data_IF_088335661351
#
_entry.id   IF_088335661351
#
_cell.length_a   1.000
_cell.length_b   1.000
_cell.length_c   1.000
_cell.angle_alpha   90.00
_cell.angle_beta   90.00
_cell.angle_gamma   90.00
#
_symmetry.space_group_name_H-M   'P 1'
#
loop_
_entity.id
_entity.type
_entity.pdbx_description
1 polymer ?
#
# COMPACT_ATOMS: atom_id res chain seq x y z
N UNK A 1 37.79 -14.90 36.09
CA UNK A 1 38.52 -13.73 34.56
C UNK A 1 38.16 -15.08 33.88
N UNK A 2 38.90 -16.33 33.35
CA UNK A 2 38.27 -17.07 32.14
C UNK A 2 36.65 -16.86 31.91
N UNK A 3 36.16 -16.92 32.51
CA UNK A 3 34.22 -17.01 32.17
C UNK A 3 34.21 -15.83 31.50
N UNK A 4 34.65 -14.25 32.24
CA UNK A 4 33.95 -13.29 31.72
C UNK A 4 35.79 -12.55 30.44
N UNK A 5 36.37 -13.49 29.87
CA UNK A 5 37.09 -13.10 29.00
C UNK A 5 36.50 -13.45 27.76
N UNK A 6 36.04 -15.18 28.27
CA UNK A 6 35.53 -15.76 26.81
C UNK A 6 33.77 -15.08 26.18
N UNK A 7 33.25 -14.44 27.67
CA UNK A 7 31.86 -14.00 27.35
C UNK A 7 32.09 -12.42 26.70
N UNK A 8 33.26 -12.04 26.94
CA UNK A 8 33.15 -10.96 25.89
C UNK A 8 34.13 -11.06 25.26
N UNK A 9 34.92 -11.80 24.20
CA UNK A 9 35.17 -13.03 23.03
C UNK A 9 33.74 -13.63 22.26
N UNK A 10 32.38 -13.52 22.59
CA UNK A 10 31.42 -14.25 22.38
C UNK A 10 30.50 -13.01 22.01
N UNK A 11 30.27 -12.05 22.56
CA UNK A 11 29.80 -11.03 22.36
C UNK A 11 30.95 -10.37 21.46
N UNK A 12 31.90 -9.93 21.60
CA UNK A 12 32.64 -9.16 20.67
C UNK A 12 32.54 -10.28 18.90
N UNK A 13 32.45 -11.35 18.80
CA UNK A 13 32.00 -11.97 17.90
C UNK A 13 30.59 -12.02 17.65
N UNK A 14 29.64 -11.88 18.56
CA UNK A 14 28.41 -11.21 17.89
C UNK A 14 28.68 -9.89 17.46
N UNK A 15 28.59 -9.02 17.79
CA UNK A 15 28.79 -7.38 17.47
C UNK A 15 29.71 -7.58 15.82
N UNK A 16 30.31 -8.35 16.12
CA UNK A 16 31.67 -8.76 14.19
C UNK A 16 30.33 -8.82 13.64
N UNK A 17 29.37 -10.08 14.10
CA UNK A 17 28.60 -10.82 12.49
C UNK A 17 27.61 -9.54 12.53
N UNK A 18 26.65 -9.25 13.76
CA UNK A 18 26.14 -8.02 13.62
C UNK A 18 26.27 -6.71 12.25
N UNK A 19 27.39 -6.46 12.91
CA UNK A 19 28.16 -5.31 12.38
C UNK A 19 28.38 -5.95 10.70
N UNK A 20 28.66 -7.32 10.63
CA UNK A 20 29.02 -7.56 9.26
C UNK A 20 27.30 -8.29 7.69
N UNK A 21 26.22 -8.70 8.90
CA UNK A 21 25.14 -8.59 8.93
C UNK A 21 24.61 -6.92 8.06
N UNK A 22 25.01 -6.47 9.19
CA UNK A 22 24.45 -4.73 9.00
C UNK A 22 24.76 -4.10 7.91
N UNK A 23 26.63 -4.23 7.69
CA UNK A 23 26.86 -3.20 6.55
C UNK A 23 27.12 -4.56 4.95
N UNK A 24 26.68 -5.66 4.98
CA UNK A 24 26.46 -6.39 3.59
C UNK A 24 24.92 -6.24 3.67
N UNK A 25 24.24 -5.91 4.75
CA UNK A 25 22.56 -6.34 4.14
C UNK A 25 21.94 -4.54 4.29
N UNK A 26 22.51 -3.30 4.73
CA UNK A 26 22.39 -2.14 4.48
C UNK A 26 22.54 -1.89 2.61
N UNK A 27 21.41 -1.01 2.16
CA UNK A 27 22.02 -0.33 0.63
C UNK A 27 22.73 0.88 1.22
N UNK A 28 24.18 1.16 -0.26
CA UNK A 28 24.64 2.21 0.36
C UNK A 28 23.65 3.26 -0.49
N UNK A 29 23.66 4.73 0.46
CA UNK A 29 23.39 5.85 -0.05
C UNK A 29 23.25 6.06 -1.30
N UNK A 30 24.10 5.69 -2.52
CA UNK A 30 23.77 6.71 -3.69
C UNK A 30 24.44 5.43 -4.48
N UNK A 31 23.74 5.31 -5.69
CA UNK A 31 23.91 4.81 -7.07
C UNK A 31 23.84 5.38 -8.27
N UNK A 32 24.90 5.51 -8.61
CA UNK A 32 24.65 5.95 -10.21
C UNK A 32 24.93 4.94 -11.40
N UNK A 33 23.51 4.76 -12.07
CA UNK A 33 23.33 3.49 -12.59
C UNK A 33 22.60 3.96 -14.21
N UNK A 34 23.96 3.55 -14.82
CA UNK A 34 23.91 3.04 -16.23
C UNK A 34 22.94 1.90 -16.39
N UNK A 35 22.41 1.98 -17.31
CA UNK A 35 20.96 1.51 -17.82
C UNK A 35 21.32 0.41 -19.24
N UNK A 36 21.11 -0.95 -18.96
CA UNK A 36 22.30 -1.90 -20.45
C UNK A 36 21.04 -1.56 -21.27
N UNK A 37 19.56 -1.09 -21.42
CA UNK A 37 19.19 -1.25 -22.48
C UNK A 37 17.75 -0.09 -22.35
N UNK A 38 17.88 0.98 -22.28
CA UNK A 38 16.86 2.19 -22.30
C UNK A 38 18.13 2.94 -22.64
N UNK A 39 17.29 4.11 -23.69
CA UNK A 39 18.13 5.24 -24.06
C UNK A 39 17.68 6.17 -23.62
N UNK A 40 19.07 6.46 -22.55
CA UNK A 40 19.28 7.38 -21.64
C UNK A 40 20.57 7.11 -20.17
N UNK A 41 20.27 8.00 -19.24
CA UNK A 41 20.62 7.71 -18.16
C UNK A 41 19.87 7.47 -16.86
N UNK A 42 20.13 7.18 -15.56
CA UNK A 42 19.22 7.39 -14.39
C UNK A 42 20.26 7.53 -13.28
N UNK A 43 20.18 8.56 -12.53
CA UNK A 43 21.01 8.97 -11.62
C UNK A 43 20.38 9.24 -9.91
N UNK A 44 20.57 8.12 -9.16
CA UNK A 44 19.39 8.12 -8.11
C UNK A 44 20.57 8.57 -6.82
N UNK A 45 20.21 9.65 -5.59
CA UNK A 45 20.93 9.82 -4.70
C UNK A 45 19.76 10.01 -3.76
N UNK A 46 20.39 9.86 -2.84
CA UNK A 46 19.17 10.10 -1.41
C UNK A 46 19.85 11.06 -0.27
N UNK A 47 18.80 11.88 0.04
CA UNK A 47 18.97 13.12 1.29
C UNK A 47 19.11 12.53 2.46
N UNK A 48 19.02 13.51 3.75
CA UNK A 48 19.94 13.24 4.86
C UNK A 48 18.52 12.45 5.32
N UNK A 49 17.13 12.69 4.85
CA UNK A 49 15.83 11.97 5.29
C UNK A 49 16.34 10.53 4.59
N UNK A 50 16.81 10.51 3.55
CA UNK A 50 16.77 8.58 3.01
C UNK A 50 15.54 8.64 1.93
N UNK A 51 15.04 9.95 1.23
CA UNK A 51 14.33 10.07 0.32
C UNK A 51 15.11 10.28 -1.18
N UNK A 52 14.69 9.25 -2.00
CA UNK A 52 15.25 8.58 -3.38
C UNK A 52 14.94 10.21 -4.63
N UNK A 53 15.81 11.06 -4.40
CA UNK A 53 15.87 11.78 -5.56
C UNK A 53 16.51 10.97 -7.30
N UNK A 54 15.61 10.88 -8.56
CA UNK A 54 15.90 10.25 -9.45
C UNK A 54 15.75 11.19 -10.33
N UNK A 55 16.96 11.01 -10.98
CA UNK A 55 17.21 12.10 -12.25
C UNK A 55 17.24 11.43 -13.45
N UNK A 56 16.51 11.06 -14.57
CA UNK A 56 15.86 10.55 -15.55
C UNK A 56 15.61 11.25 -16.83
N UNK A 57 15.95 10.27 -18.06
CA UNK A 57 15.76 11.19 -19.73
C UNK A 57 14.86 11.57 -19.70
N UNK A 58 13.52 10.65 -19.49
CA UNK A 58 12.51 10.41 -19.81
C UNK A 58 11.60 9.73 -18.60
N UNK A 59 10.10 9.60 -19.02
CA UNK A 59 9.15 9.12 -17.95
C UNK A 59 9.58 7.25 -17.43
N UNK A 60 10.18 6.95 -18.95
CA UNK A 60 10.32 5.47 -18.78
C UNK A 60 11.36 5.14 -18.10
N UNK A 61 12.46 5.85 -18.74
CA UNK A 61 13.79 6.09 -17.70
C UNK A 61 13.38 6.31 -15.82
N UNK A 62 12.54 6.84 -15.74
CA UNK A 62 12.12 7.28 -14.82
C UNK A 62 11.34 6.16 -13.85
N UNK A 63 10.54 6.18 -14.66
CA UNK A 63 9.81 4.36 -13.79
C UNK A 63 10.84 3.12 -13.65
N UNK A 64 11.75 3.47 -14.35
CA UNK A 64 13.09 2.24 -14.17
C UNK A 64 13.65 2.64 -12.66
N UNK A 65 13.99 4.15 -12.65
CA UNK A 65 14.86 4.51 -11.24
C UNK A 65 14.19 4.37 -10.18
N UNK A 66 12.25 4.31 -10.25
CA UNK A 66 11.70 4.18 -8.77
C UNK A 66 11.56 2.88 -8.37
N UNK A 67 11.04 2.09 -9.75
CA UNK A 67 11.53 0.51 -9.27
C UNK A 67 12.74 -0.01 -8.98
N UNK A 68 14.06 0.81 -9.30
CA UNK A 68 15.41 0.34 -8.43
C UNK A 68 15.27 0.97 -6.99
N UNK A 69 14.77 2.40 -6.89
CA UNK A 69 14.97 2.61 -5.32
C UNK A 69 14.04 1.58 -4.87
N UNK A 70 12.43 1.35 -5.08
CA UNK A 70 12.00 0.59 -4.45
C UNK A 70 12.61 -0.89 -3.98
N UNK A 71 13.21 -1.36 -4.66
CA UNK A 71 14.32 -2.60 -4.82
C UNK A 71 15.03 -2.38 -3.60
N UNK A 72 15.83 -0.96 -3.74
CA UNK A 72 16.86 -1.22 -2.86
C UNK A 72 16.20 -0.57 -1.48
N UNK A 73 15.00 0.05 -0.86
CA UNK A 73 14.25 -0.13 0.56
C UNK A 73 13.39 -0.90 0.48
N UNK A 74 12.96 -1.28 -0.52
CA UNK A 74 11.25 -2.30 0.41
C UNK A 74 11.58 -3.32 -0.78
N UNK A 75 12.88 -4.44 -1.10
CA UNK A 75 12.72 -5.45 -1.81
C UNK A 75 11.50 -6.91 -0.97
N UNK A 76 11.51 -6.72 0.13
CA UNK A 76 11.17 -7.58 0.63
C UNK A 76 9.56 -7.33 0.27
N UNK A 77 9.37 -6.07 1.14
CA UNK A 77 7.93 -5.69 0.67
C UNK A 77 7.01 -5.98 -0.77
N UNK A 78 7.90 -5.56 -1.46
CA UNK A 78 7.64 -6.12 -2.84
C UNK A 78 7.32 -7.48 -3.23
N UNK A 79 8.40 -8.36 -2.71
CA UNK A 79 8.19 -9.72 -2.90
C UNK A 79 6.30 -10.11 -1.74
N UNK A 80 6.16 -9.61 -1.01
CA UNK A 80 4.97 -9.70 0.55
C UNK A 80 4.39 -9.25 -0.55
N UNK A 81 3.88 -7.95 -0.83
CA UNK A 81 2.65 -7.53 -1.86
C UNK A 81 2.66 -8.62 -3.20
N UNK A 82 3.41 -9.23 -3.54
CA UNK A 82 3.12 -9.90 -4.85
C UNK A 82 2.87 -11.15 -4.50
N UNK A 83 3.57 -12.15 -3.47
CA UNK A 83 2.68 -12.81 -2.90
C UNK A 83 1.23 -13.07 -2.36
N UNK A 84 0.81 -12.07 -1.66
CA UNK A 84 -0.59 -11.91 -1.54
C UNK A 84 -1.23 -11.41 -2.52
N UNK A 85 -1.34 -10.65 -3.30
CA UNK A 85 -2.02 -10.06 -4.20
C UNK A 85 -2.01 -11.39 -5.57
N UNK A 86 -1.54 -12.67 -5.44
CA UNK A 86 -1.83 -13.57 -6.43
C UNK A 86 -1.97 -15.07 -5.77
N UNK A 87 -2.10 -14.68 -4.18
CA UNK A 87 -2.79 -15.82 -3.37
C UNK A 87 -1.82 -17.12 -3.09
N UNK A 88 -0.13 -16.69 -3.05
CA UNK A 88 0.42 -17.90 -2.99
C UNK A 88 1.47 -17.46 -1.34
N UNK A 89 0.58 -16.90 -0.79
CA UNK A 89 1.89 -16.96 0.77
C UNK A 89 1.89 -18.25 1.56
N UNK A 90 0.97 -19.65 0.94
CA UNK A 90 1.02 -20.63 1.62
C UNK A 90 2.49 -21.13 1.02
N UNK A 91 2.93 -20.71 -0.47
CA UNK A 91 4.17 -21.20 -0.75
C UNK A 91 5.34 -20.77 0.39
N UNK A 92 5.38 -20.00 1.32
CA UNK A 92 6.07 -19.39 2.13
C UNK A 92 6.36 -19.63 3.23
N UNK A 93 4.84 -20.06 3.73
CA UNK A 93 4.53 -19.76 4.96
C UNK A 93 3.52 -21.30 5.32
N UNK A 94 3.83 -21.79 4.67
CA UNK A 94 2.60 -23.36 4.99
C UNK A 94 1.35 -23.65 4.82
N UNK A 95 1.00 -24.30 5.42
CA UNK A 95 -0.50 -24.41 5.25
C UNK A 95 -1.31 -23.33 6.18
N UNK A 96 -0.64 -22.45 7.29
CA UNK A 96 -1.07 -21.36 8.20
C UNK A 96 -2.23 -20.02 6.86
N UNK A 97 -1.71 -19.17 5.52
CA UNK A 97 -2.67 -18.53 4.54
C UNK A 97 -3.51 -19.42 3.85
N UNK A 98 -3.69 -20.64 3.75
CA UNK A 98 -3.87 -21.45 2.55
C UNK A 98 -5.73 -20.47 2.52
N UNK A 99 -6.77 -20.85 3.47
CA UNK A 99 -7.63 -20.25 3.06
C UNK A 99 -8.06 -18.75 2.53
N UNK A 100 -6.93 -17.83 3.37
CA UNK A 100 -6.84 -16.49 2.65
C UNK A 100 -6.16 -16.00 0.84
N UNK A 101 -5.34 -17.11 1.01
CA UNK A 101 -4.67 -17.51 -0.55
C UNK A 101 -5.84 -17.94 -1.68
N UNK A 102 -7.04 -19.03 -1.39
CA UNK A 102 -8.17 -19.52 -1.64
C UNK A 102 -8.76 -18.48 -1.88
N UNK A 103 -9.48 -17.51 -0.81
CA UNK A 103 -9.97 -16.40 -0.92
C UNK A 103 -9.82 -15.74 -2.02
N UNK A 104 -8.55 -14.52 -2.00
CA UNK A 104 -7.55 -14.04 -3.01
C UNK A 104 -8.12 -14.54 -4.44
N UNK A 105 -7.36 -15.99 -4.54
CA UNK A 105 -7.59 -16.49 -5.77
C UNK A 105 -9.14 -16.65 -6.56
N UNK A 106 -10.07 -16.39 -5.90
CA UNK A 106 -11.47 -16.07 -5.93
C UNK A 106 -11.78 -14.71 -7.07
N UNK A 107 -10.29 -13.98 -6.78
CA UNK A 107 -10.58 -12.50 -7.29
C UNK A 107 -9.93 -12.78 -8.78
N UNK A 108 -9.85 -14.12 -9.11
CA UNK A 108 -9.12 -14.14 -10.29
C UNK A 108 -7.73 -13.54 -11.32
N UNK A 109 -7.49 -12.67 -10.00
CA UNK A 109 -6.67 -11.35 -10.26
C UNK A 109 -5.13 -11.64 -11.58
N UNK A 110 -4.75 -12.55 -11.66
CA UNK A 110 -3.54 -12.95 -12.49
C UNK A 110 -4.61 -12.82 -13.55
N UNK A 111 -5.22 -13.65 -14.10
CA UNK A 111 -5.85 -14.27 -15.38
C UNK A 111 -6.59 -12.68 -16.21
N UNK A 112 -7.16 -11.97 -14.85
CA UNK A 112 -7.58 -10.47 -15.19
C UNK A 112 -6.62 -9.93 -15.86
N UNK A 113 -5.46 -9.48 -14.69
CA UNK A 113 -4.44 -8.76 -15.09
C UNK A 113 -3.46 -8.59 -16.54
N UNK A 114 -3.68 -10.43 -17.07
CA UNK A 114 -3.22 -11.38 -18.00
C UNK A 114 -3.99 -10.50 -19.52
N UNK A 115 -5.64 -10.35 -19.26
CA UNK A 115 -6.58 -9.66 -20.28
C UNK A 115 -6.07 -8.51 -20.05
N UNK A 116 -5.93 -7.62 -18.66
CA UNK A 116 -5.74 -5.83 -18.83
C UNK A 116 -4.44 -5.51 -20.03
N UNK A 117 -3.42 -6.50 -19.68
CA UNK A 117 -2.39 -6.02 -19.95
C UNK A 117 -1.91 -6.23 -21.65
N UNK A 118 -2.49 -7.48 -22.23
CA UNK A 118 -2.68 -7.76 -23.48
C UNK A 118 -3.62 -6.86 -24.12
N UNK A 119 -4.48 -5.84 -23.41
CA UNK A 119 -5.20 -5.21 -24.61
C UNK A 119 -4.65 -3.34 -23.78
N UNK A 120 -4.23 -3.22 -23.19
CA UNK A 120 -2.90 -2.14 -22.80
C UNK A 120 -2.51 -1.85 -23.85
N UNK A 121 -2.45 -0.26 -24.02
CA UNK A 121 -1.48 0.61 -24.92
C UNK A 121 0.27 -0.23 -24.80
N UNK A 122 0.59 -0.08 -26.17
CA UNK A 122 2.36 -0.51 -25.92
C UNK A 122 3.25 0.44 -25.14
N UNK A 123 2.65 1.65 -25.03
CA UNK A 123 3.26 2.38 -24.33
C UNK A 123 3.61 2.54 -23.04
N UNK A 124 2.05 2.19 -22.34
CA UNK A 124 1.79 1.89 -21.15
C UNK A 124 2.34 0.36 -20.46
N UNK A 125 2.55 -0.48 -21.63
CA UNK A 125 3.08 -1.86 -21.49
C UNK A 125 4.84 -1.59 -21.12
N UNK A 126 4.95 -1.29 -21.91
CA UNK A 126 6.88 -0.85 -22.18
C UNK A 126 6.94 0.59 -20.62
N UNK A 127 5.73 0.96 -19.91
CA UNK A 127 6.56 1.76 -18.77
C UNK A 127 6.22 0.82 -17.62
N UNK A 128 5.67 -0.23 -17.53
CA UNK A 128 5.03 -1.14 -16.31
C UNK A 128 6.49 -2.03 -16.87
N UNK A 129 6.83 -2.63 -17.90
CA UNK A 129 8.40 -3.23 -18.17
C UNK A 129 9.10 -2.54 -17.40
N UNK A 130 9.38 -0.63 -18.02
CA UNK A 130 10.52 -0.35 -17.79
C UNK A 130 10.68 0.01 -16.19
N UNK A 131 9.66 -0.29 -15.05
CA UNK A 131 10.12 0.21 -13.88
C UNK A 131 10.30 -1.74 -13.42
N UNK A 132 9.73 -2.71 -13.58
CA UNK A 132 10.15 -4.19 -13.44
C UNK A 132 11.75 -4.41 -13.82
N UNK A 133 11.92 -3.95 -14.84
CA UNK A 133 13.32 -3.86 -15.33
C UNK A 133 14.48 -2.79 -13.81
N UNK A 134 13.80 -2.07 -13.67
CA UNK A 134 14.26 -1.57 -12.29
C UNK A 134 14.50 -2.14 -11.11
N UNK A 135 13.91 -2.95 -10.48
CA UNK A 135 13.80 -4.12 -9.96
C UNK A 135 14.26 -4.94 -9.91
N UNK A 136 14.74 -4.91 -11.00
CA UNK A 136 15.14 -6.74 -11.69
C UNK A 136 16.92 -6.40 -11.25
N UNK A 137 17.15 -5.26 -11.87
CA UNK A 137 18.06 -4.77 -11.87
C UNK A 137 19.16 -4.41 -10.21
N UNK A 138 18.52 -4.07 -10.10
CA UNK A 138 18.82 -4.27 -8.17
C UNK A 138 18.85 -5.83 -7.95
N UNK A 139 18.02 -6.01 -7.92
CA UNK A 139 18.25 -7.59 -7.42
C UNK A 139 19.47 -8.58 -8.01
N UNK A 140 19.50 -8.42 -9.18
CA UNK A 140 20.60 -8.78 -10.31
C UNK A 140 22.12 -8.50 -10.01
N UNK A 141 22.32 -7.56 -8.70
CA UNK A 141 23.74 -6.85 -8.25
C UNK A 141 23.82 -6.80 -7.24
N UNK A 142 22.52 -7.21 -6.51
CA UNK A 142 23.22 -7.43 -5.05
C UNK A 142 22.24 -8.44 -4.03
N UNK A 143 22.99 -8.66 -2.70
CA UNK A 143 22.55 -9.93 -1.99
C UNK A 143 20.60 -9.32 -1.96
N UNK A 144 20.22 -10.47 -1.84
CA UNK A 144 18.82 -10.49 -1.00
C UNK A 144 18.78 -10.00 0.57
N UNK A 145 17.78 -9.68 0.91
CA UNK A 145 17.34 -9.02 2.43
C UNK A 145 17.61 -10.33 3.10
N UNK A 146 18.03 -10.35 4.35
CA UNK A 146 17.88 -11.01 5.45
C UNK A 146 16.30 -11.95 5.57
N UNK A 147 15.42 -11.27 5.37
CA UNK A 147 14.49 -12.51 5.31
C UNK A 147 13.93 -13.40 4.46
N UNK A 148 14.34 -13.10 2.89
CA UNK A 148 14.78 -14.23 2.23
C UNK A 148 15.39 -15.58 2.74
N UNK A 149 16.23 -15.44 2.91
CA UNK A 149 17.29 -16.24 4.01
C UNK A 149 16.58 -16.85 5.13
N UNK A 150 16.18 -16.08 5.92
CA UNK A 150 15.25 -16.90 7.00
C UNK A 150 14.10 -17.96 6.91
N UNK A 151 13.40 -17.57 5.53
CA UNK A 151 12.18 -18.21 5.18
C UNK A 151 12.44 -18.84 3.90
N UNK A 152 14.15 -19.23 3.49
CA UNK A 152 14.41 -19.82 2.28
C UNK A 152 13.51 -19.56 1.29
N UNK A 153 13.52 -18.66 0.71
CA UNK A 153 12.40 -18.44 -0.47
C UNK A 153 13.69 -17.44 -0.84
N UNK A 154 13.29 -17.82 -2.33
CA UNK A 154 13.70 -16.70 -3.24
C UNK A 154 13.04 -15.69 -3.88
N UNK A 155 13.52 -14.64 -4.89
CA UNK A 155 13.49 -13.57 -5.50
C UNK A 155 13.28 -14.29 -7.32
N UNK A 156 11.93 -14.28 -7.56
CA UNK A 156 11.91 -14.28 -8.81
C UNK A 156 11.50 -12.68 -9.69
N UNK A 157 12.11 -12.94 -10.61
CA UNK A 157 11.70 -11.09 -11.60
C UNK A 157 10.47 -11.21 -11.54
N UNK A 158 10.50 -9.36 -11.12
CA UNK A 158 9.86 -8.84 -10.88
C UNK A 158 9.10 -8.57 -12.51
N UNK A 159 7.81 -8.79 -13.01
CA UNK A 159 7.37 -8.78 -14.19
C UNK A 159 6.00 -7.48 -14.18
N UNK A 160 5.52 -7.17 -15.34
CA UNK A 160 4.27 -5.74 -15.35
C UNK A 160 3.07 -6.61 -14.90
N UNK A 161 2.69 -7.60 -14.59
CA UNK A 161 1.78 -8.67 -14.24
C UNK A 161 1.97 -8.60 -12.36
N UNK A 162 2.88 -8.30 -11.85
CA UNK A 162 3.22 -8.62 -10.29
C UNK A 162 2.54 -6.77 -9.99
N UNK A 163 2.80 -5.99 -10.99
CA UNK A 163 2.27 -4.75 -10.83
C UNK A 163 0.81 -4.21 -10.62
N UNK A 164 0.04 -5.16 -12.07
CA UNK A 164 -0.99 -4.80 -12.24
C UNK A 164 -2.28 -5.78 -11.04
N UNK A 165 -1.47 -7.23 -10.68
CA UNK A 165 -2.39 -7.85 -9.16
C UNK A 165 -2.13 -7.44 -8.45
N UNK A 166 -0.89 -6.47 -7.74
CA UNK A 166 -1.04 -5.63 -6.35
C UNK A 166 -2.19 -4.65 -6.59
N UNK A 167 -2.06 -3.61 -7.99
CA UNK A 167 -2.96 -2.53 -8.08
C UNK A 167 -4.18 -2.95 -7.64
N UNK A 168 -4.99 -4.24 -8.51
CA UNK A 168 -6.01 -4.87 -8.06
C UNK A 168 -6.16 -5.37 -6.95
N UNK A 169 -5.10 -6.14 -6.22
CA UNK A 169 -5.51 -6.41 -4.66
C UNK A 169 -5.69 -4.66 -3.86
N UNK A 170 -5.07 -3.84 -3.88
CA UNK A 170 -5.58 -2.81 -3.56
C UNK A 170 -6.91 -1.77 -4.06
N UNK A 171 -7.37 -2.05 -4.92
CA UNK A 171 -8.47 -1.67 -5.00
C UNK A 171 -9.74 -2.60 -4.51
N UNK A 172 -9.30 -4.15 -4.69
CA UNK A 172 -10.17 -4.65 -3.80
C UNK A 172 -10.30 -4.43 -2.32
N UNK A 173 -9.31 -3.98 -1.64
CA UNK A 173 -8.93 -3.92 -0.45
C UNK A 173 -9.57 -2.35 -0.01
N UNK A 174 -9.74 -1.93 -1.06
CA UNK A 174 -10.48 -0.15 -0.60
C UNK A 174 -11.65 -0.13 -1.26
N UNK A 175 -12.05 -1.48 -1.96
CA UNK A 175 -13.79 -1.79 -1.90
C UNK A 175 -14.04 -2.12 -0.42
N UNK A 176 -14.65 -1.09 0.23
CA UNK A 176 -15.49 -1.28 1.57
C UNK A 176 -17.19 -1.99 1.53
N UNK A 177 -17.22 -2.12 0.00
CA UNK A 177 -18.95 -2.39 0.17
C UNK A 177 -19.25 -3.90 0.04
N UNK A 178 -18.50 -3.75 -0.44
CA UNK A 178 -19.06 -5.75 -1.08
C UNK A 178 -18.84 -6.66 0.11
N UNK A 179 -18.38 -6.29 1.58
CA UNK A 179 -18.09 -6.88 2.70
C UNK A 179 -19.83 -6.59 3.53
N UNK A 180 -19.95 -5.07 3.30
CA UNK A 180 -21.21 -4.19 3.95
C UNK A 180 -22.64 -4.80 3.36
N UNK A 181 -22.16 -5.03 1.61
CA UNK A 181 -23.69 -5.87 1.57
C UNK A 181 -23.99 -7.25 1.73
N UNK A 182 -23.02 -8.01 1.53
CA UNK A 182 -22.96 -9.88 1.64
C UNK A 182 -23.60 -9.69 3.04
N UNK A 183 -23.03 -8.88 4.18
CA UNK A 183 -23.22 -9.17 5.50
C UNK A 183 -24.89 -9.03 5.28
N UNK A 184 -25.20 -7.79 5.19
CA UNK A 184 -26.56 -7.17 4.95
C UNK A 184 -27.25 -8.00 4.52
N UNK A 185 -26.97 -8.10 3.38
CA UNK A 185 -27.94 -10.18 2.90
C UNK A 185 -28.08 -11.31 3.45
N UNK A 186 -27.04 -11.59 4.31
CA UNK A 186 -27.27 -12.61 5.42
C UNK A 186 -27.71 -12.17 6.38
N UNK A 187 -27.53 -11.27 6.91
CA UNK A 187 -28.62 -10.64 8.07
C UNK A 187 -30.22 -10.57 7.63
N UNK A 188 -30.47 -10.08 6.54
CA UNK A 188 -31.71 -9.69 5.75
C UNK A 188 -31.97 -11.29 6.01
N UNK A 189 -31.63 -12.54 5.49
CA UNK A 189 -32.30 -14.08 5.25
C UNK A 189 -32.25 -14.36 6.73
N UNK A 190 -31.09 -14.02 8.05
CA UNK A 190 -31.38 -14.90 8.96
C UNK A 190 -32.39 -14.13 9.95
N UNK A 191 -32.45 -12.96 9.87
CA UNK A 191 -33.03 -11.97 11.04
C UNK A 191 -35.06 -11.88 10.65
N UNK A 192 -35.06 -11.91 9.16
CA UNK A 192 -36.13 -11.30 8.56
C UNK A 192 -36.95 -10.64 9.17
N UNK A 193 -36.69 -9.38 9.61
CA UNK A 193 -36.67 -8.07 10.16
C UNK A 193 -35.78 -6.99 9.50
N UNK A 194 -36.71 -6.71 8.17
CA UNK A 194 -35.38 -5.62 7.49
C UNK A 194 -35.49 -3.91 8.16
N UNK A 195 -36.72 -3.58 8.95
CA UNK A 195 -36.31 -2.36 9.79
C UNK A 195 -34.91 -2.87 10.83
N UNK A 196 -35.37 -3.92 11.38
CA UNK A 196 -33.78 -4.39 13.00
C UNK A 196 -32.85 -4.34 11.14
N UNK A 197 -32.30 -4.78 10.28
CA UNK A 197 -31.37 -4.70 9.69
C UNK A 197 -30.48 -3.45 9.82
N UNK A 198 -32.24 -2.74 9.20
CA UNK A 198 -31.80 -1.17 8.83
C UNK A 198 -30.92 -0.68 10.02
N UNK A 199 -31.59 -0.72 10.92
CA UNK A 199 -30.98 -0.18 12.04
C UNK A 199 -29.61 -0.78 12.85
N UNK A 200 -29.49 -1.80 12.81
CA UNK A 200 -28.18 -2.92 12.65
C UNK A 200 -26.80 -2.28 11.53
N UNK A 201 -27.27 -2.25 10.19
CA UNK A 201 -26.42 -2.11 8.91
C UNK A 201 -27.19 -0.59 8.15
N UNK A 202 -27.51 0.42 8.20
CA UNK A 202 -28.09 1.20 7.30
C UNK A 202 -27.96 0.94 6.19
N UNK A 203 -29.28 0.97 5.44
CA UNK A 203 -28.60 1.49 3.35
C UNK A 203 -27.63 2.76 3.61
N UNK A 204 -26.48 2.95 3.09
CA UNK A 204 -26.29 4.04 2.84
C UNK A 204 -26.92 4.74 1.38
N UNK A 205 -27.30 5.69 1.58
CA UNK A 205 -28.31 6.25 0.75
C UNK A 205 -27.24 5.58 -0.84
N UNK A 206 -27.69 5.29 -1.73
CA UNK A 206 -28.12 5.06 -3.21
C UNK A 206 -28.05 6.51 -4.37
N UNK A 207 -27.47 7.13 -3.39
CA UNK A 207 -26.62 8.73 -3.79
C UNK A 207 -24.99 8.70 -4.04
N UNK A 208 -24.17 7.48 -3.68
CA UNK A 208 -22.87 7.82 -3.78
C UNK A 208 -22.19 7.46 -5.33
N UNK A 209 -23.74 6.92 -6.62
CA UNK A 209 -23.19 6.43 -7.53
C UNK A 209 -22.27 7.35 -8.63
N UNK A 210 -22.89 8.54 -8.36
CA UNK A 210 -22.31 9.90 -9.30
C UNK A 210 -21.50 10.61 -9.19
N UNK A 211 -21.60 11.11 -7.85
CA UNK A 211 -20.51 12.10 -7.91
C UNK A 211 -19.40 11.97 -6.40
N UNK A 212 -18.35 12.34 -6.69
CA UNK A 212 -17.34 12.43 -5.46
C UNK A 212 -17.65 13.77 -4.71
N UNK A 213 -18.71 13.66 -3.71
CA UNK A 213 -19.72 14.62 -3.19
C UNK A 213 -18.34 15.84 -2.58
N UNK A 214 -17.98 16.96 -3.56
CA UNK A 214 -17.31 17.75 -2.99
C UNK A 214 -18.48 18.89 -2.02
N UNK A 215 -19.02 18.69 -1.15
CA UNK A 215 -19.94 19.66 -0.08
C UNK A 215 -19.15 20.53 -0.18
N UNK A 216 -19.69 21.74 -0.48
CA UNK A 216 -19.42 23.01 0.08
C UNK A 216 -19.92 23.31 1.73
N UNK A 217 -19.27 24.41 2.16
CA UNK A 217 -19.75 24.73 3.40
C UNK A 217 -20.90 25.49 4.03
N UNK A 218 -21.81 25.98 2.50
CA UNK A 218 -23.06 25.85 2.96
C UNK A 218 -24.40 24.49 3.00
N UNK A 219 -23.47 23.67 1.94
CA UNK A 219 -24.41 22.10 1.73
C UNK A 219 -24.41 21.61 3.02
N UNK A 220 -22.75 21.59 3.95
CA UNK A 220 -22.73 21.10 4.74
C UNK A 220 -23.80 21.54 5.92
N UNK A 221 -24.18 22.91 5.98
CA UNK A 221 -25.16 23.43 6.86
C UNK A 221 -26.36 22.57 6.82
N UNK A 222 -26.96 22.63 5.43
CA UNK A 222 -28.00 21.96 4.54
C UNK A 222 -28.56 20.92 5.21
N UNK A 223 -27.29 19.86 5.10
CA UNK A 223 -27.53 18.76 5.43
C UNK A 223 -27.80 18.49 6.72
N UNK A 224 -27.61 19.36 8.03
CA UNK A 224 -27.43 19.56 9.52
C UNK A 224 -26.40 19.12 9.73
N UNK A 225 -25.39 17.89 9.89
CA UNK A 225 -24.39 17.11 9.93
C UNK A 225 -23.69 18.11 11.05
N UNK A 226 -23.43 19.25 11.11
CA UNK A 226 -22.81 20.29 12.11
C UNK A 226 -23.59 20.19 13.15
N UNK A 227 -25.17 20.28 13.20
CA UNK A 227 -25.99 20.83 14.38
C UNK A 227 -26.77 19.50 14.80
N UNK A 228 -27.23 18.45 14.27
CA UNK A 228 -27.48 16.96 14.49
C UNK A 228 -26.88 15.87 14.30
N UNK A 229 -25.46 16.06 14.48
CA UNK A 229 -24.70 15.08 14.37
C UNK A 229 -25.12 14.57 15.78
N UNK A 230 -25.58 12.75 15.46
CA UNK A 230 -26.16 12.19 16.50
C UNK A 230 -25.09 12.15 17.98
N UNK A 231 -25.60 13.08 18.93
CA UNK A 231 -25.14 13.17 20.09
C UNK A 231 -25.39 12.31 21.17
N UNK A 232 -26.39 11.31 20.57
CA UNK A 232 -26.59 9.55 20.97
C UNK A 232 -24.90 8.81 20.55
N UNK A 233 -23.96 9.23 21.27
CA UNK A 233 -23.06 7.82 21.83
C UNK A 233 -23.72 6.82 21.99
N UNK A 234 -23.40 6.04 21.49
CA UNK A 234 -24.04 4.56 21.71
C UNK A 234 -23.90 4.24 23.30
N UNK A 235 -25.21 4.19 23.74
CA UNK A 235 -25.52 4.29 25.38
C UNK A 235 -24.78 2.88 25.50
N UNK A 236 -23.34 2.94 25.66
CA UNK A 236 -22.25 1.65 26.07
C UNK A 236 -22.85 1.01 27.41
N UNK A 237 -23.71 1.60 28.56
CA UNK A 237 -23.63 1.22 29.31
C UNK A 237 -24.53 -0.06 29.76
N UNK A 238 -25.20 -0.17 28.97
CA UNK A 238 -26.32 -1.79 28.94
C UNK A 238 -25.30 -3.23 28.19
N UNK A 239 -24.49 -2.92 27.11
CA UNK A 239 -24.00 -3.82 26.54
C UNK A 239 -22.44 -3.69 27.13
N UNK A 240 -22.45 -5.28 28.06
CA UNK A 240 -21.26 -5.39 28.74
C UNK A 240 -20.20 -5.35 27.59
N UNK A 241 -19.27 -4.65 28.11
CA UNK A 241 -17.78 -4.73 27.15
C UNK A 241 -17.87 -6.47 26.58
N UNK A 242 -17.82 -7.40 27.03
CA UNK A 242 -17.95 -8.67 26.98
C UNK A 242 -18.30 -9.13 25.63
N UNK A 243 -20.04 -8.42 26.23
CA UNK A 243 -21.33 -8.59 24.82
C UNK A 243 -21.00 -8.10 23.99
N UNK A 244 -20.25 -6.90 23.55
CA UNK A 244 -19.81 -5.92 22.64
C UNK A 244 -18.37 -6.90 21.89
N UNK A 245 -17.50 -7.63 22.79
CA UNK A 245 -16.03 -8.28 22.20
C UNK A 245 -16.80 -9.69 21.81
N UNK A 246 -17.85 -10.17 22.13
CA UNK A 246 -18.24 -11.43 22.14
C UNK A 246 -19.15 -11.47 20.41
N UNK A 247 -19.85 -10.54 20.53
CA UNK A 247 -20.58 -10.43 18.98
C UNK A 247 -19.49 -10.03 17.92
N UNK A 248 -18.51 -9.39 18.32
CA UNK A 248 -17.65 -8.57 17.31
C UNK A 248 -16.53 -10.20 16.93
N UNK A 249 -16.28 -10.78 17.99
CA UNK A 249 -15.28 -11.86 17.57
C UNK A 249 -16.36 -13.15 16.78
N UNK A 250 -18.06 -13.60 17.02
CA UNK A 250 -18.39 -13.89 16.88
C UNK A 250 -19.17 -14.10 15.27
N UNK A 251 -19.60 -12.60 15.16
CA UNK A 251 -19.92 -12.07 13.67
C UNK A 251 -18.68 -11.72 12.83
N UNK A 252 -17.27 -11.72 13.10
CA UNK A 252 -16.38 -11.60 12.03
C UNK A 252 -16.01 -13.36 11.90
N UNK A 253 -16.28 -14.10 13.16
CA UNK A 253 -15.95 -15.80 12.30
C UNK A 253 -17.47 -15.63 11.77
N UNK A 254 -18.53 -15.83 12.02
CA UNK A 254 -19.61 -16.23 11.47
C UNK A 254 -20.04 -16.17 10.20
N UNK A 255 -20.38 -14.83 10.32
CA UNK A 255 -20.85 -13.57 9.29
C UNK A 255 -19.51 -12.58 8.69
N UNK A 256 -18.79 -12.67 8.78
CA UNK A 256 -17.47 -11.80 8.45
C UNK A 256 -17.98 -10.29 8.73
N UNK A 257 -18.54 -9.91 9.87
CA UNK A 257 -19.03 -8.34 10.20
C UNK A 257 -17.38 -8.19 11.03
N UNK A 258 -17.10 -7.17 9.67
CA UNK A 258 -15.75 -6.79 10.63
C UNK A 258 -16.18 -4.68 9.94
N UNK A 259 -17.35 -4.60 11.41
CA UNK A 259 -17.21 -2.70 11.85
C UNK A 259 -16.09 -2.30 12.05
N UNK A 260 -15.42 -2.74 10.99
CA UNK A 260 -14.63 -1.31 10.88
C UNK A 260 -14.99 -0.01 10.55
N UNK A 261 -14.59 0.93 11.11
CA UNK A 261 -15.18 2.27 10.61
C UNK A 261 -14.47 2.75 9.29
N UNK A 262 -15.23 2.90 8.31
CA UNK A 262 -15.22 3.90 6.90
C UNK A 262 -13.82 5.13 7.56
N UNK A 263 -12.56 4.42 7.15
CA UNK A 263 -11.70 5.29 7.25
C UNK A 263 -11.47 6.52 6.13
N UNK A 264 -11.99 7.90 6.78
CA UNK A 264 -11.56 8.50 6.25
C UNK A 264 -10.26 9.11 5.66
N UNK A 265 -9.61 10.47 4.57
CA UNK A 265 -8.91 11.19 4.53
C UNK A 265 -8.98 12.49 4.75
N UNK A 266 -8.04 13.20 4.57
CA UNK A 266 -8.39 14.63 4.42
C UNK A 266 -7.65 15.17 3.05
N UNK A 267 -8.17 15.98 2.17
CA UNK A 267 -7.71 16.64 1.01
C UNK A 267 -8.58 18.48 0.97
N UNK A 268 -7.37 19.04 1.01
CA UNK A 268 -8.07 20.86 1.02
C UNK A 268 -7.38 21.24 -0.49
N UNK A 269 -8.11 21.57 -1.14
CA UNK A 269 -7.44 22.67 -2.30
C UNK A 269 -8.10 24.31 -2.20
N UNK A 270 -6.99 25.08 -1.90
CA UNK A 270 -7.47 26.41 -1.31
C UNK A 270 -6.82 27.55 -2.58
N UNK A 271 -7.50 27.84 -3.43
CA UNK A 271 -7.69 29.14 -4.22
C UNK A 271 -6.26 29.94 -4.14
N UNK A 272 -5.68 30.32 -4.93
CA UNK A 272 -4.57 31.71 -4.70
C UNK A 272 -5.40 33.03 -4.10
N UNK A 273 -6.83 33.07 -4.58
CA UNK A 273 -8.14 34.43 -4.33
C UNK A 273 -7.64 34.29 -2.61
N UNK A 274 -8.01 33.33 -1.80
CA UNK A 274 -7.81 33.13 -0.38
C UNK A 274 -6.41 32.55 0.08
N UNK A 275 -5.65 33.07 -0.43
CA UNK A 275 -3.91 32.90 -0.03
C UNK A 275 -2.78 34.21 -0.24
N UNK A 276 -2.21 34.54 1.01
CA UNK A 276 -1.38 35.70 0.81
C UNK A 276 -0.71 35.88 -0.17
N UNK A 277 -0.01 34.21 -0.36
CA UNK A 277 0.88 34.58 -1.49
C UNK A 277 0.36 34.49 -2.99
N UNK A 278 -0.84 34.71 -3.15
CA UNK A 278 -1.77 34.33 -4.16
C UNK A 278 -1.04 33.19 -5.07
N UNK A 279 -0.98 32.35 -4.19
CA UNK A 279 -0.74 30.70 -4.98
C UNK A 279 -1.23 29.96 -4.40
N UNK A 280 -1.67 29.16 -5.25
CA UNK A 280 -2.75 27.96 -4.85
C UNK A 280 -2.09 27.25 -3.60
N UNK A 281 -3.08 26.48 -2.73
CA UNK A 281 -1.96 25.27 -1.61
C UNK A 281 -3.06 24.15 -1.91
N UNK A 282 -2.40 23.21 -1.67
CA UNK A 282 -3.16 21.65 -1.99
C UNK A 282 -2.70 21.38 -0.64
N UNK A 283 -3.52 20.23 0.36
CA UNK A 283 -2.65 19.81 1.19
C UNK A 283 -3.17 17.84 1.25
N UNK A 284 -2.70 17.40 1.50
CA UNK A 284 -3.32 15.86 1.27
C UNK A 284 -2.67 15.47 2.46
N UNK A 285 -3.89 14.60 3.49
CA UNK A 285 -3.28 13.28 4.47
C UNK A 285 -4.42 12.28 4.26
N UNK A 286 -3.89 11.72 4.12
CA UNK A 286 -4.35 10.01 4.03
C UNK A 286 -4.27 9.67 5.22
N UNK A 287 -5.48 8.80 6.11
CA UNK A 287 -5.26 8.40 7.03
C UNK A 287 -5.18 6.57 6.82
N UNK A 288 -4.11 5.91 6.67
CA UNK A 288 -3.79 4.64 6.71
C UNK A 288 -3.37 4.22 8.16
N UNK A 289 -3.33 2.92 8.55
CA UNK A 289 -2.65 2.55 9.49
C UNK A 289 -0.93 2.35 9.25
N UNK A 290 -0.45 2.63 10.61
CA UNK A 290 1.12 2.93 10.60
C UNK A 290 1.20 1.81 10.55
N UNK A 291 2.45 1.47 9.62
CA UNK A 291 3.48 0.08 9.58
C UNK A 291 4.75 0.76 9.70
N UNK A 292 5.60 -0.83 9.85
CA UNK A 292 7.04 -0.44 9.64
C UNK A 292 6.93 -1.94 8.56
N UNK A 293 7.61 -1.46 7.36
CA UNK A 293 7.69 -0.57 7.00
C UNK A 293 6.60 0.25 6.40
N UNK A 294 6.36 1.80 6.36
CA UNK A 294 5.28 2.70 5.64
C UNK A 294 4.59 2.11 4.69
N UNK A 295 3.43 2.28 4.82
CA UNK A 295 2.93 2.01 3.04
C UNK A 295 3.50 2.95 2.26
N UNK A 296 3.42 4.46 2.10
CA UNK A 296 3.86 5.19 1.39
C UNK A 296 5.52 4.72 1.15
N UNK A 297 6.22 5.22 -0.01
CA UNK A 297 7.29 5.51 -0.32
C UNK A 297 7.51 6.58 -0.79
N UNK A 298 8.47 7.99 -0.19
CA UNK A 298 8.75 9.02 -1.49
C UNK A 298 9.54 9.11 -1.53
N UNK A 299 9.05 9.44 -2.75
CA UNK A 299 10.50 9.72 -4.09
C UNK A 299 9.91 11.05 -4.63
N UNK A 300 11.51 11.78 -5.35
CA UNK A 300 11.25 12.83 -6.34
C UNK A 300 12.23 12.48 -7.75
N UNK A 301 11.46 12.85 -8.97
CA UNK A 301 11.69 12.35 -10.08
C UNK A 301 12.16 13.53 -10.52
N UNK A 302 13.07 14.03 -11.27
CA UNK A 302 13.31 15.16 -12.19
C UNK A 302 13.45 14.31 -13.57
N UNK A 303 13.22 15.23 -14.57
CA UNK A 303 13.08 14.85 -16.28
C UNK A 303 13.79 15.98 -17.04
N UNK A 304 14.69 15.20 -17.77
CA UNK A 304 15.77 16.57 -18.76
C UNK A 304 14.64 17.56 -19.21
N UNK A 305 13.63 17.69 -19.28
CA UNK A 305 12.82 18.78 -19.96
C UNK A 305 12.66 20.00 -18.64
N UNK A 306 13.10 19.64 -17.26
CA UNK A 306 12.93 19.94 -16.07
C UNK A 306 11.81 19.76 -15.58
N UNK A 307 10.99 19.00 -16.12
CA UNK A 307 9.27 18.77 -15.16
C UNK A 307 9.70 17.89 -14.23
N UNK A 308 9.15 17.67 -13.08
CA UNK A 308 9.52 16.70 -11.75
C UNK A 308 8.05 16.66 -11.31
N UNK A 309 8.23 15.03 -10.64
CA UNK A 309 7.32 14.96 -9.75
C UNK A 309 7.84 14.70 -8.56
N UNK A 310 7.21 14.86 -7.07
CA UNK A 310 7.02 14.80 -5.64
C UNK A 310 6.10 14.00 -5.36
N UNK A 311 6.08 12.82 -4.53
CA UNK A 311 5.14 12.62 -3.77
C UNK A 311 5.71 11.25 -3.06
N UNK A 312 4.61 10.42 -2.96
CA UNK A 312 5.09 9.12 -2.50
C UNK A 312 4.08 7.71 -3.54
N UNK A 313 5.05 6.73 -3.81
CA UNK A 313 4.44 5.52 -4.21
C UNK A 313 4.59 4.71 -3.46
N UNK A 314 3.24 3.72 -3.73
CA UNK A 314 3.39 2.59 -3.07
C UNK A 314 4.26 1.01 -3.81
N UNK A 315 4.96 0.68 -3.05
CA UNK A 315 6.11 -0.19 -3.80
C UNK A 315 5.53 -1.21 -4.43
N UNK A 316 5.80 -1.46 -5.80
CA UNK A 316 4.69 -2.09 -6.97
C UNK A 316 4.19 -1.95 -6.90
N UNK A 317 3.98 -0.43 -7.62
CA UNK A 317 3.03 0.25 -8.30
C UNK A 317 3.97 1.45 -8.94
N UNK A 318 4.08 1.83 -9.85
CA UNK A 318 5.14 3.03 -11.10
C UNK A 318 4.32 3.94 -11.00
N UNK A 319 3.74 4.89 -9.99
CA UNK A 319 2.67 6.25 -9.79
C UNK A 319 2.80 6.42 -8.60
N UNK A 320 3.00 7.80 -8.44
CA UNK A 320 3.02 8.79 -7.16
C UNK A 320 1.78 9.07 -7.15
N UNK A 321 1.39 8.96 -5.77
CA UNK A 321 -0.13 9.32 -5.16
C UNK A 321 0.73 11.24 -4.63
N UNK A 322 -0.32 12.23 -4.94
CA UNK A 322 0.20 13.49 -4.38
C UNK A 322 0.23 13.99 -3.16
N UNK A 323 1.64 14.08 -2.60
CA UNK A 323 1.76 14.77 -1.26
C UNK A 323 2.31 16.04 -1.66
N UNK A 324 1.52 17.17 -1.28
CA UNK A 324 2.07 18.43 -1.44
C UNK A 324 3.28 18.86 -0.97
#
# INVERSE_FOLDING_TARGET
FLIMSRLLNFISILIVVAAFFYRSFCPHNQAEIELPHLSGSVKIYYDEHGIPHIKATDRKTGAFGLGYAHAVDRLWQLHMNRMISQGRLSEMFGELPVDFDKSLRLLNAVNNCEVILSNMEKEHQEYLQAYADGINAYVKRNPLPLQFYLIWTDFHSWEPIDSCTYLKFMHFQLNLNWNYELTRDYLTAVIKDEDLVNQILPILPEQSDEVTYTMNDEELKEFGWYKNAPKQGFNSRKAKASTYKSLKKNAQKDVGINAQHIKGSNSWAISGKHTKSRKAILANDPHLSNGVPSFWHASKIEYEDGTYVVGSATPGIPAHGSFS
#
